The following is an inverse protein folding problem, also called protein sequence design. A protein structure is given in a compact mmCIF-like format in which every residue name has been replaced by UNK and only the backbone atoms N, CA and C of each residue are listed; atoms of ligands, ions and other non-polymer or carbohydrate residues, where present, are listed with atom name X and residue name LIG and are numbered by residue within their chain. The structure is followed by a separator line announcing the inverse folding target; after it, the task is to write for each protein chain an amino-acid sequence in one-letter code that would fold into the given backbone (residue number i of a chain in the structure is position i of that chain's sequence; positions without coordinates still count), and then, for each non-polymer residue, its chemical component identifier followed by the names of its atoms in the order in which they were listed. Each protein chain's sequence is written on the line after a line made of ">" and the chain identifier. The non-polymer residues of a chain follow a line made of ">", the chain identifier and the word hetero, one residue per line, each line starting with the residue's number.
data_IF_297019837254
#
_entry.id   IF_297019837254
#
_cell.length_a   1.000
_cell.length_b   1.000
_cell.length_c   1.000
_cell.angle_alpha   90.00
_cell.angle_beta   90.00
_cell.angle_gamma   90.00
#
_symmetry.space_group_name_H-M   'P 1'
#
loop_
_entity.id
_entity.type
_entity.pdbx_description
1 polymer ?
#
# COMPACT_ATOMS: atom_id res chain seq x y z
N UNK A 1 -5.49 -16.05 26.80
CA UNK A 1 -6.02 -15.68 25.53
C UNK A 1 -4.59 -16.02 25.01
N UNK A 2 -5.22 -17.06 24.37
CA UNK A 2 -3.33 -17.97 23.79
C UNK A 2 -3.33 -16.74 22.57
N UNK A 3 -2.07 -16.21 22.74
CA UNK A 3 -1.11 -15.72 21.41
C UNK A 3 -0.89 -16.79 20.65
N UNK A 4 -1.63 -16.84 19.71
CA UNK A 4 -0.85 -17.83 18.69
C UNK A 4 0.55 -17.41 18.08
N UNK A 5 1.65 -18.37 17.45
CA UNK A 5 2.40 -17.60 16.73
C UNK A 5 2.23 -17.72 15.24
N UNK A 6 1.58 -16.38 14.82
CA UNK A 6 1.03 -16.54 13.76
C UNK A 6 2.69 -16.71 12.28
N UNK A 7 2.80 -17.75 11.96
CA UNK A 7 4.03 -18.25 11.31
C UNK A 7 3.63 -17.70 9.86
N UNK A 8 3.68 -15.83 10.17
CA UNK A 8 4.06 -15.10 8.65
C UNK A 8 5.34 -15.90 7.46
N UNK A 9 4.44 -16.91 6.45
CA UNK A 9 5.43 -17.53 5.36
C UNK A 9 5.57 -16.03 4.76
N UNK A 10 6.37 -15.75 3.97
CA UNK A 10 6.80 -14.83 2.82
C UNK A 10 5.58 -14.99 1.92
N UNK A 11 4.48 -13.72 2.67
CA UNK A 11 3.47 -13.74 1.10
C UNK A 11 4.28 -13.21 -0.22
N UNK A 12 4.84 -14.51 -0.77
CA UNK A 12 5.78 -14.62 -2.56
C UNK A 12 5.20 -12.76 -2.90
N UNK A 13 6.30 -12.18 -3.09
CA UNK A 13 6.15 -10.57 -3.53
C UNK A 13 5.14 -10.63 -4.51
N UNK A 14 4.46 -10.18 -4.44
CA UNK A 14 3.20 -9.90 -6.15
C UNK A 14 3.78 -9.29 -6.48
N UNK A 15 4.18 -9.43 -8.15
CA UNK A 15 4.74 -8.47 -8.71
C UNK A 15 3.53 -8.16 -9.79
N UNK A 16 3.01 -6.96 -8.78
CA UNK A 16 1.57 -6.37 -9.94
C UNK A 16 2.77 -5.38 -10.98
N UNK A 17 2.28 -5.52 -12.51
CA UNK A 17 2.75 -4.72 -13.56
C UNK A 17 2.69 -3.37 -12.83
N UNK A 18 3.33 -2.30 -12.97
CA UNK A 18 3.08 -0.41 -12.96
C UNK A 18 2.44 -0.31 -13.96
N UNK A 19 1.74 0.94 -13.69
CA UNK A 19 1.02 1.51 -15.12
C UNK A 19 1.89 1.53 -15.88
N UNK A 20 3.26 2.20 -15.98
CA UNK A 20 4.19 2.45 -16.93
C UNK A 20 4.26 1.25 -17.90
N UNK A 21 4.57 -0.02 -16.75
CA UNK A 21 5.11 -1.44 -18.14
C UNK A 21 3.51 -1.93 -18.87
N UNK A 22 1.96 -1.33 -18.06
CA UNK A 22 1.23 -1.65 -19.43
C UNK A 22 1.21 -0.95 -20.54
N UNK A 23 1.39 0.36 -20.22
CA UNK A 23 1.03 1.09 -21.66
C UNK A 23 2.90 0.64 -22.41
N UNK A 24 3.60 -0.02 -21.66
CA UNK A 24 4.78 -0.39 -22.54
C UNK A 24 4.64 -1.40 -23.47
N UNK A 25 3.53 -2.08 -22.81
CA UNK A 25 3.60 -3.36 -23.10
C UNK A 25 4.19 -4.81 -22.97
N UNK A 26 4.70 -4.20 -22.06
CA UNK A 26 5.75 -6.01 -21.73
C UNK A 26 5.21 -6.60 -20.38
N UNK A 27 4.04 -6.28 -20.12
CA UNK A 27 3.30 -7.11 -18.93
C UNK A 27 3.57 -8.24 -19.06
N UNK A 28 3.76 -9.28 -18.21
CA UNK A 28 4.08 -10.78 -18.04
C UNK A 28 2.45 -10.92 -18.29
N UNK A 29 1.20 -10.55 -17.84
CA UNK A 29 -0.39 -10.76 -17.55
C UNK A 29 -0.54 -11.23 -20.22
N UNK A 30 -1.26 -12.24 -20.08
CA UNK A 30 -1.75 -12.97 -21.16
C UNK A 30 -2.46 -11.59 -21.67
N UNK A 31 -2.31 -10.93 -23.05
CA UNK A 31 -3.36 -10.04 -23.17
C UNK A 31 -4.66 -11.25 -23.55
N UNK A 32 -5.86 -11.25 -23.14
CA UNK A 32 -7.23 -11.76 -23.16
C UNK A 32 -7.29 -12.36 -24.35
N UNK A 33 -7.75 -13.90 -24.27
CA UNK A 33 -8.11 -14.46 -25.04
C UNK A 33 -8.24 -14.27 -26.71
N UNK A 34 -7.05 -15.07 -27.65
CA UNK A 34 -6.89 -14.13 -28.65
C UNK A 34 -8.61 -14.14 -29.26
N UNK A 35 -9.04 -13.16 -30.06
CA UNK A 35 -9.94 -12.78 -30.46
C UNK A 35 -9.88 -13.48 -31.75
N UNK A 36 -10.57 -14.97 -31.66
CA UNK A 36 -11.10 -16.01 -32.88
C UNK A 36 -11.49 -15.41 -33.70
N UNK A 37 -10.42 -15.13 -34.69
CA UNK A 37 -11.18 -14.51 -36.45
C UNK A 37 -12.63 -15.24 -36.53
N UNK A 38 -13.46 -14.50 -36.53
CA UNK A 38 -15.00 -15.12 -37.08
C UNK A 38 -14.60 -15.78 -38.58
N UNK A 39 -14.94 -17.51 -38.20
CA UNK A 39 -15.03 -18.28 -39.18
C UNK A 39 -16.48 -18.14 -40.07
N UNK A 40 -16.34 -18.15 -41.43
CA UNK A 40 -17.80 -18.25 -42.35
C UNK A 40 -18.40 -17.07 -42.40
N UNK A 41 -19.65 -17.06 -42.59
CA UNK A 41 -20.36 -15.74 -43.02
C UNK A 41 -20.40 -15.03 -41.97
N UNK A 42 -20.02 -15.15 -40.87
CA UNK A 42 -20.32 -14.14 -39.80
C UNK A 42 -19.97 -12.85 -39.72
N UNK A 43 -18.75 -12.70 -40.91
CA UNK A 43 -18.11 -11.56 -40.91
C UNK A 43 -18.52 -10.92 -41.77
N UNK A 44 -19.92 -11.40 -42.96
CA UNK A 44 -20.46 -10.55 -44.23
C UNK A 44 -21.52 -9.89 -43.28
N UNK A 45 -22.47 -10.77 -42.35
CA UNK A 45 -23.54 -9.62 -41.70
C UNK A 45 -23.48 -8.39 -41.56
N UNK A 46 -23.26 -7.52 -42.37
CA UNK A 46 -23.38 -5.58 -42.62
C UNK A 46 -24.24 -5.76 -41.39
N UNK A 47 -23.67 -5.19 -40.07
CA UNK A 47 -24.50 -4.69 -38.81
C UNK A 47 -24.29 -3.30 -39.61
N UNK A 48 -25.99 -2.70 -40.03
CA UNK A 48 -26.01 -1.30 -40.25
C UNK A 48 -26.62 -1.17 -39.25
N UNK A 49 -25.92 -0.40 -38.06
CA UNK A 49 -25.84 -0.24 -37.29
C UNK A 49 -26.40 1.65 -37.25
N UNK A 50 -27.54 2.04 -37.55
CA UNK A 50 -28.26 3.54 -38.37
C UNK A 50 -27.63 4.40 -37.39
N UNK A 51 -26.57 4.40 -36.27
CA UNK A 51 -26.07 5.49 -35.71
C UNK A 51 -24.58 5.33 -35.16
N UNK A 52 -24.03 4.31 -36.76
CA UNK A 52 -22.62 3.90 -36.51
C UNK A 52 -22.52 5.16 -37.17
N UNK A 53 -21.78 6.14 -36.57
CA UNK A 53 -21.48 7.81 -37.11
C UNK A 53 -19.94 7.70 -38.20
N UNK A 54 -20.04 7.04 -39.06
CA UNK A 54 -18.50 6.63 -39.47
C UNK A 54 -17.62 7.62 -39.32
N UNK A 55 -16.49 7.40 -38.81
CA UNK A 55 -15.31 8.59 -38.59
C UNK A 55 -14.87 8.98 -39.77
N UNK A 56 -14.96 10.63 -40.23
CA UNK A 56 -14.61 11.59 -41.18
C UNK A 56 -13.03 10.98 -40.80
N UNK A 57 -12.12 11.13 -41.42
CA UNK A 57 -10.55 11.68 -41.53
C UNK A 57 -10.23 13.11 -41.77
N UNK A 58 -10.59 13.74 -40.92
CA UNK A 58 -10.43 15.38 -40.95
C UNK A 58 -8.83 15.64 -40.66
N UNK A 59 -8.21 16.25 -41.74
CA UNK A 59 -7.18 16.81 -41.50
C UNK A 59 -7.14 17.55 -40.59
N UNK A 60 -5.48 17.66 -40.12
CA UNK A 60 -5.09 18.65 -39.11
C UNK A 60 -5.30 20.21 -39.69
N UNK A 61 -4.90 20.45 -41.03
CA UNK A 61 -5.35 21.56 -41.23
C UNK A 61 -6.79 22.48 -41.11
N UNK A 62 -7.74 21.52 -41.08
CA UNK A 62 -9.03 22.22 -40.73
C UNK A 62 -9.69 22.18 -39.25
N UNK A 63 -8.63 22.22 -38.37
CA UNK A 63 -8.98 22.78 -36.87
C UNK A 63 -8.91 23.87 -36.99
N UNK A 64 -10.39 24.98 -37.01
CA UNK A 64 -9.85 25.94 -36.45
C UNK A 64 -10.10 26.09 -34.87
N UNK A 65 -8.64 25.96 -34.14
CA UNK A 65 -8.50 26.84 -32.69
C UNK A 65 -8.44 27.87 -32.32
N UNK A 66 -9.10 28.57 -33.04
CA UNK A 66 -9.57 30.20 -33.05
C UNK A 66 -11.11 31.30 -32.72
N UNK A 67 -12.12 29.82 -33.00
CA UNK A 67 -13.24 29.92 -32.28
C UNK A 67 -12.88 29.90 -30.95
N UNK A 68 -13.77 30.48 -30.07
CA UNK A 68 -13.86 30.46 -28.74
C UNK A 68 -15.67 30.53 -29.03
N UNK A 69 -15.87 29.50 -29.45
CA UNK A 69 -17.53 28.64 -29.50
C UNK A 69 -17.49 28.89 -28.24
N UNK A 70 -18.74 30.06 -27.78
CA UNK A 70 -19.70 30.42 -26.50
C UNK A 70 -20.08 29.00 -26.35
N UNK A 71 -19.67 28.25 -25.12
CA UNK A 71 -19.80 27.21 -24.74
C UNK A 71 -21.67 27.74 -24.65
N UNK A 72 -22.27 26.56 -25.10
CA UNK A 72 -23.62 26.20 -25.37
C UNK A 72 -24.05 26.50 -23.88
N UNK A 73 -24.95 26.89 -22.92
CA UNK A 73 -25.43 26.84 -21.66
C UNK A 73 -25.09 25.92 -21.05
N UNK A 74 -25.83 24.94 -21.39
CA UNK A 74 -25.32 23.33 -21.25
C UNK A 74 -24.15 23.14 -20.45
N UNK A 75 -22.88 23.06 -22.16
CA UNK A 75 -21.39 23.19 -21.80
C UNK A 75 -20.87 23.66 -20.60
N UNK A 76 -21.60 25.27 -20.30
CA UNK A 76 -20.87 26.34 -19.34
C UNK A 76 -21.28 25.55 -17.69
N UNK A 77 -22.23 25.15 -17.78
CA UNK A 77 -23.09 24.61 -16.75
C UNK A 77 -22.20 22.96 -16.12
N UNK A 78 -21.79 22.37 -17.60
CA UNK A 78 -20.92 21.02 -16.93
C UNK A 78 -19.96 21.42 -16.01
N UNK A 79 -18.89 22.30 -17.42
CA UNK A 79 -17.81 22.57 -16.99
C UNK A 79 -17.69 23.13 -15.44
N UNK A 80 -18.37 24.37 -15.10
CA UNK A 80 -19.15 24.76 -13.68
C UNK A 80 -18.78 23.13 -12.88
N UNK A 81 -19.99 22.49 -13.07
CA UNK A 81 -20.24 21.47 -12.02
C UNK A 81 -18.41 20.59 -12.18
N UNK A 82 -17.67 20.25 -13.38
CA UNK A 82 -16.55 19.68 -13.05
C UNK A 82 -15.45 20.47 -12.57
N UNK A 83 -15.36 21.99 -12.89
CA UNK A 83 -14.83 22.76 -11.76
C UNK A 83 -14.98 22.95 -10.10
N UNK A 84 -16.05 22.85 -10.32
CA UNK A 84 -16.81 22.71 -8.44
C UNK A 84 -16.40 21.25 -7.73
N UNK A 85 -16.50 20.21 -8.84
CA UNK A 85 -16.15 18.75 -8.45
C UNK A 85 -14.28 18.74 -8.00
N UNK A 86 -13.45 19.34 -8.93
CA UNK A 86 -12.23 19.46 -9.01
C UNK A 86 -11.89 20.40 -7.97
N UNK A 87 -12.33 21.50 -7.80
CA UNK A 87 -12.00 22.12 -6.82
C UNK A 87 -12.39 21.57 -4.92
N UNK A 88 -13.70 20.83 -5.22
CA UNK A 88 -13.94 20.03 -3.58
C UNK A 88 -12.90 18.98 -3.80
N UNK A 89 -12.17 18.20 -4.43
CA UNK A 89 -11.44 17.18 -4.33
C UNK A 89 -10.41 17.82 -4.11
N UNK A 90 -9.79 19.04 -4.80
CA UNK A 90 -8.34 19.88 -4.58
C UNK A 90 -8.62 20.34 -2.89
N UNK A 91 -9.45 19.94 -2.31
CA UNK A 91 -9.94 21.04 -1.30
C UNK A 91 -10.11 19.94 -0.01
N UNK A 92 -10.10 18.43 -0.43
CA UNK A 92 -9.84 17.28 0.45
C UNK A 92 -8.31 16.89 0.36
N UNK A 93 -7.76 16.94 -0.64
CA UNK A 93 -6.72 16.45 -0.94
C UNK A 93 -5.98 17.44 0.01
N UNK A 94 -6.15 19.02 -0.04
CA UNK A 94 -5.56 20.20 0.80
C UNK A 94 -5.79 19.63 2.20
N UNK A 95 -6.58 19.04 2.81
CA UNK A 95 -6.89 18.63 3.71
C UNK A 95 -8.08 20.04 4.55
N UNK A 96 -8.18 20.67 4.06
CA UNK A 96 -9.47 21.73 4.42
C UNK A 96 -10.81 21.67 4.42
N UNK A 97 -11.56 20.77 4.32
CA UNK A 97 -12.67 20.19 5.17
C UNK A 97 -12.89 19.76 6.25
N UNK A 98 -13.69 19.76 6.84
CA UNK A 98 -13.79 19.61 7.85
C UNK A 98 -13.63 18.03 8.21
N UNK A 99 -13.99 16.97 7.07
CA UNK A 99 -13.70 15.80 7.21
C UNK A 99 -11.92 15.08 7.21
N UNK A 100 -11.61 16.06 6.24
CA UNK A 100 -10.21 15.73 5.95
C UNK A 100 -9.24 16.08 7.26
N UNK A 101 -9.57 17.30 8.02
CA UNK A 101 -9.02 17.78 9.07
C UNK A 101 -9.50 16.73 10.47
N UNK A 102 -10.35 16.00 10.79
CA UNK A 102 -10.62 15.19 11.72
C UNK A 102 -9.88 13.96 11.25
N UNK A 103 -9.86 13.27 9.55
CA UNK A 103 -8.49 12.39 9.06
C UNK A 103 -7.43 12.76 9.75
N UNK A 104 -6.74 13.77 9.38
CA UNK A 104 -5.44 14.38 9.46
C UNK A 104 -5.13 14.54 11.21
N UNK A 105 -5.96 14.74 11.54
CA UNK A 105 -6.04 14.78 13.29
C UNK A 105 -5.89 13.14 13.81
N UNK A 106 -7.12 12.20 13.42
CA UNK A 106 -7.05 10.80 13.76
C UNK A 106 -5.71 10.18 13.39
N UNK A 107 -5.19 10.54 12.39
CA UNK A 107 -3.73 9.73 11.59
C UNK A 107 -2.77 10.46 12.45
N UNK A 108 -2.30 11.77 12.67
CA UNK A 108 -1.44 12.40 13.74
C UNK A 108 -1.19 11.65 14.99
N UNK A 109 -2.33 11.35 15.35
CA UNK A 109 -2.47 10.44 16.70
C UNK A 109 -2.00 9.12 17.26
N UNK A 110 -2.68 8.49 15.49
CA UNK A 110 -2.31 7.32 15.63
C UNK A 110 -0.57 7.20 15.32
N UNK A 111 -0.13 8.27 14.68
CA UNK A 111 1.48 8.02 14.50
C UNK A 111 1.87 8.03 15.82
N UNK A 112 1.62 9.34 16.73
CA UNK A 112 2.24 9.49 17.87
C UNK A 112 1.64 7.94 18.70
N UNK A 113 1.08 7.83 18.74
CA UNK A 113 0.89 6.14 19.50
C UNK A 113 2.07 5.21 18.85
N UNK A 114 2.10 5.04 18.25
CA UNK A 114 2.95 3.81 17.46
C UNK A 114 4.19 4.29 17.91
N UNK A 115 4.47 5.85 17.42
CA UNK A 115 6.45 6.24 17.93
C UNK A 115 6.04 6.29 19.01
N UNK A 116 5.03 6.34 20.04
CA UNK A 116 5.11 6.27 21.54
C UNK A 116 5.76 4.79 22.03
N UNK A 117 4.71 4.04 21.51
CA UNK A 117 4.77 2.83 21.10
C UNK A 117 6.07 1.92 21.26
N UNK A 118 6.72 2.52 19.97
CA UNK A 118 7.63 2.06 19.77
C UNK A 118 8.86 2.29 20.89
N UNK A 119 9.03 3.48 20.91
CA UNK A 119 10.12 4.14 22.02
C UNK A 119 10.07 3.33 23.64
N UNK A 120 8.28 3.53 23.54
CA UNK A 120 8.44 2.03 25.10
C UNK A 120 8.98 1.07 24.65
N UNK A 121 8.74 0.49 23.87
CA UNK A 121 9.26 -0.71 23.75
C UNK A 121 10.98 -0.78 23.05
N UNK A 122 11.62 -0.13 22.71
CA UNK A 122 12.78 0.19 22.71
C UNK A 122 13.77 0.18 24.20
N UNK A 123 12.57 1.39 25.01
CA UNK A 123 13.45 1.62 26.24
C UNK A 123 13.40 0.49 27.20
N UNK A 124 12.49 -0.29 26.95
CA UNK A 124 11.84 -1.61 27.56
C UNK A 124 13.11 -2.30 26.99
N UNK A 125 13.44 -2.63 25.64
CA UNK A 125 13.83 -3.46 25.17
C UNK A 125 15.80 -3.36 25.30
N UNK A 126 15.91 -2.06 25.57
CA UNK A 126 17.58 -1.31 26.30
C UNK A 126 17.51 -1.78 27.61
N UNK A 127 16.73 -1.72 29.02
CA UNK A 127 16.58 -2.20 29.99
C UNK A 127 16.46 -3.77 30.54
N UNK A 128 15.70 -4.25 29.45
CA UNK A 128 15.32 -5.53 30.14
C UNK A 128 17.02 -6.34 29.66
N UNK A 129 17.73 -6.24 29.16
CA UNK A 129 18.58 -7.47 28.25
C UNK A 129 19.78 -6.89 29.53
N UNK A 130 20.28 -5.55 30.10
CA UNK A 130 20.76 -5.47 30.89
C UNK A 130 20.35 -6.18 32.39
N UNK A 131 19.23 -5.88 32.61
CA UNK A 131 19.03 -6.64 33.85
C UNK A 131 18.67 -8.35 33.88
N UNK A 132 18.36 -8.66 32.79
CA UNK A 132 18.61 -10.02 32.39
C UNK A 132 20.13 -10.62 32.83
N UNK A 133 20.93 -10.26 32.32
CA UNK A 133 22.21 -10.34 31.46
C UNK A 133 23.33 -10.34 33.10
N UNK A 134 23.00 -9.00 34.27
CA UNK A 134 23.07 -9.39 35.44
C UNK A 134 22.29 -10.46 36.51
N UNK A 135 21.11 -10.87 36.08
CA UNK A 135 20.36 -11.74 36.90
C UNK A 135 21.16 -13.01 36.81
N UNK A 136 21.25 -13.59 35.19
CA UNK A 136 21.81 -14.75 34.66
C UNK A 136 23.86 -14.53 35.62
N UNK A 137 23.91 -13.36 35.53
CA UNK A 137 25.52 -13.23 35.68
C UNK A 137 25.67 -13.82 37.52
N UNK A 138 24.21 -13.13 37.92
CA UNK A 138 24.81 -13.66 39.41
C UNK A 138 24.67 -15.04 39.63
N UNK A 139 23.17 -15.65 38.94
CA UNK A 139 23.12 -16.91 38.75
C UNK A 139 24.32 -18.37 38.60
N UNK A 140 24.82 -17.72 37.27
CA UNK A 140 26.21 -18.62 37.28
C UNK A 140 27.23 -18.44 38.21
N UNK A 141 27.23 -17.38 38.78
CA UNK A 141 28.46 -16.87 40.30
C UNK A 141 27.85 -17.88 40.96
N UNK A 142 26.65 -17.55 41.87
CA UNK A 142 25.96 -18.50 42.47
C UNK A 142 25.97 -20.09 42.46
N UNK A 143 25.89 -20.57 41.27
CA UNK A 143 26.48 -22.20 40.68
C UNK A 143 27.69 -22.15 40.86
N UNK A 144 28.82 -21.51 40.50
CA UNK A 144 30.21 -21.70 40.73
C UNK A 144 30.64 -22.28 41.97
N UNK A 145 29.75 -21.47 43.23
CA UNK A 145 30.40 -21.07 44.56
C UNK A 145 29.70 -22.58 44.97
N UNK A 146 28.19 -22.94 44.61
CA UNK A 146 27.83 -23.99 44.86
C UNK A 146 28.58 -25.62 44.65
N UNK A 147 28.95 -25.43 43.27
CA UNK A 147 30.31 -26.38 43.01
C UNK A 147 31.23 -26.25 43.68
N UNK A 148 32.10 -25.43 43.91
CA UNK A 148 33.18 -25.03 44.57
C UNK A 148 32.70 -26.17 46.39
N UNK A 149 31.58 -25.62 46.77
CA UNK A 149 31.42 -25.95 48.17
C UNK A 149 31.26 -27.69 48.20
N UNK A 150 30.85 -28.21 47.15
CA UNK A 150 29.93 -29.47 46.81
C UNK A 150 31.78 -30.15 46.93
N UNK A 151 32.74 -29.42 46.26
CA UNK A 151 33.57 -30.45 45.85
C UNK A 151 34.50 -30.04 46.98
N UNK A 152 34.43 -29.38 48.15
CA UNK A 152 35.37 -29.16 48.90
C UNK A 152 34.97 -30.12 50.18
N UNK A 153 33.65 -30.35 50.40
CA UNK A 153 32.63 -31.38 51.36
C UNK A 153 32.88 -32.57 51.06
N UNK A 154 33.44 -33.01 49.10
CA UNK A 154 33.83 -34.45 49.37
C UNK A 154 35.05 -34.41 49.44
N UNK A 155 35.96 -33.52 49.11
CA UNK A 155 36.99 -33.63 49.60
C UNK A 155 37.47 -33.81 51.01
N UNK A 156 36.79 -33.13 52.05
CA UNK A 156 37.04 -33.34 53.27
C UNK A 156 36.51 -34.57 53.87
N UNK A 157 35.40 -35.82 53.24
CA UNK A 157 34.96 -36.96 53.27
C UNK A 157 35.88 -37.88 52.73
N UNK A 158 37.00 -37.54 52.14
CA UNK A 158 37.66 -38.38 51.43
C UNK A 158 38.65 -38.51 52.16
N UNK A 159 39.34 -37.70 52.80
CA UNK A 159 40.37 -37.99 53.46
C UNK A 159 40.45 -38.06 55.19
#
# INVERSE_FOLDING_TARGET
>A
MGRGKFKGKPTGQRHFSTPEQMLAGTSTRPRTFKRQKRKGTQGIIEIENPNLVKAKNLKARDVDTGKTTELSRREREELEKQRAHERYMRLQEQGKTEQARKDLERLSLIRQQREEAAKKREEEKAGKPRSRRKQNLGNDHRRKVSTISALHNVLERTC
#
